data_IF_367049278535
#
_entry.id   IF_367049278535
#
_cell.length_a   1.000
_cell.length_b   1.000
_cell.length_c   1.000
_cell.angle_alpha   90.00
_cell.angle_beta   90.00
_cell.angle_gamma   90.00
#
_symmetry.space_group_name_H-M   'P 1'
#
loop_
_entity.id
_entity.type
_entity.pdbx_description
1 polymer ?
#
# COMPACT_ATOMS: atom_id res chain seq x y z
N UNK A 1 19.07 -52.58 60.13
CA UNK A 1 19.99 -52.47 61.91
C UNK A 1 20.68 -51.63 62.16
N UNK A 2 19.77 -50.89 62.92
CA UNK A 2 19.87 -49.52 63.45
C UNK A 2 19.75 -49.21 65.01
N UNK A 3 20.39 -49.96 65.69
CA UNK A 3 20.37 -49.84 67.09
C UNK A 3 21.37 -48.98 67.83
N UNK A 4 22.27 -48.21 66.92
CA UNK A 4 22.84 -47.34 68.09
C UNK A 4 23.39 -45.82 67.39
N UNK A 5 21.32 -45.40 67.64
CA UNK A 5 21.58 -43.64 67.15
C UNK A 5 21.64 -43.31 68.64
N UNK A 6 22.99 -42.87 69.21
CA UNK A 6 23.05 -42.09 70.77
C UNK A 6 21.71 -40.73 70.37
N UNK A 7 21.46 -40.44 71.55
CA UNK A 7 20.13 -39.63 71.94
C UNK A 7 20.47 -38.19 71.30
N UNK A 8 18.79 -37.61 70.86
CA UNK A 8 19.24 -36.50 70.86
C UNK A 8 19.63 -35.54 72.12
N UNK A 9 20.41 -33.56 71.49
CA UNK A 9 20.33 -33.41 72.44
C UNK A 9 20.21 -32.48 73.80
N UNK A 10 19.09 -33.15 74.09
CA UNK A 10 18.28 -33.28 75.70
C UNK A 10 18.38 -34.01 76.74
N UNK A 11 19.02 -35.18 76.29
CA UNK A 11 19.34 -36.13 77.05
C UNK A 11 20.58 -36.61 77.82
N UNK A 12 21.20 -35.87 78.70
CA UNK A 12 22.42 -35.91 78.71
C UNK A 12 22.46 -37.54 79.83
N UNK A 13 22.89 -38.26 78.83
CA UNK A 13 24.00 -39.57 79.05
C UNK A 13 24.68 -38.80 80.55
N UNK A 14 25.12 -40.17 81.93
CA UNK A 14 26.12 -39.47 82.49
C UNK A 14 27.15 -39.96 81.99
N UNK A 15 28.58 -39.08 81.79
CA UNK A 15 29.75 -39.20 81.34
C UNK A 15 30.71 -40.13 82.13
N UNK A 16 30.87 -41.26 81.84
CA UNK A 16 31.82 -42.33 82.09
C UNK A 16 32.93 -41.91 82.63
N UNK A 17 32.84 -42.03 84.03
CA UNK A 17 34.30 -41.62 84.43
C UNK A 17 35.55 -41.96 84.40
N UNK A 18 36.07 -42.94 83.23
CA UNK A 18 36.91 -43.08 82.91
C UNK A 18 37.71 -42.63 81.15
N UNK A 19 38.00 -41.64 80.99
CA UNK A 19 37.71 -40.93 79.91
C UNK A 19 38.62 -41.79 78.55
N UNK A 20 39.27 -42.66 78.86
CA UNK A 20 39.89 -43.16 77.44
C UNK A 20 38.56 -44.38 76.91
N UNK A 21 37.61 -44.41 78.19
CA UNK A 21 36.59 -44.88 77.20
C UNK A 21 35.90 -44.36 76.06
N UNK A 22 35.49 -43.04 76.49
CA UNK A 22 35.67 -42.27 75.48
C UNK A 22 36.07 -42.22 74.01
N UNK A 23 37.39 -42.34 73.88
CA UNK A 23 38.44 -42.40 72.59
C UNK A 23 38.30 -44.13 72.04
N UNK A 24 36.94 -44.03 71.77
CA UNK A 24 36.90 -45.76 70.82
C UNK A 24 37.83 -45.61 69.91
N UNK A 25 38.62 -46.22 69.81
CA UNK A 25 39.66 -46.45 68.30
C UNK A 25 38.53 -46.80 67.35
N UNK A 26 37.48 -47.95 66.99
CA UNK A 26 37.24 -48.70 66.16
C UNK A 26 36.31 -47.39 65.74
N UNK A 27 35.62 -46.34 66.03
CA UNK A 27 34.89 -45.30 66.02
C UNK A 27 36.19 -44.21 65.10
N UNK A 28 37.05 -44.67 65.09
CA UNK A 28 38.15 -43.20 64.31
C UNK A 28 39.01 -44.36 63.60
N UNK A 29 38.38 -45.36 62.95
CA UNK A 29 39.16 -46.32 62.21
C UNK A 29 38.75 -45.68 60.59
N UNK A 30 39.84 -45.69 59.78
CA UNK A 30 39.59 -44.87 58.53
C UNK A 30 40.02 -45.99 57.57
N UNK A 31 38.81 -46.86 57.23
CA UNK A 31 38.70 -47.67 55.94
C UNK A 31 38.34 -46.93 54.48
N UNK A 32 39.94 -47.58 54.01
CA UNK A 32 39.82 -46.85 52.56
C UNK A 32 40.07 -48.50 51.48
N UNK A 33 39.51 -49.10 51.91
CA UNK A 33 39.42 -51.17 51.37
C UNK A 33 38.36 -50.52 50.07
N UNK A 34 37.15 -49.58 50.42
CA UNK A 34 36.10 -49.18 49.38
C UNK A 34 36.37 -48.30 48.39
N UNK A 35 37.77 -47.34 48.27
CA UNK A 35 37.83 -46.33 47.76
C UNK A 35 38.56 -46.60 46.22
N UNK A 36 39.17 -48.01 46.19
CA UNK A 36 39.21 -48.55 44.51
C UNK A 36 37.95 -48.79 44.11
N UNK A 37 36.87 -49.32 44.35
CA UNK A 37 35.40 -49.72 44.12
C UNK A 37 35.07 -48.91 43.82
N UNK A 38 34.73 -47.20 44.28
CA UNK A 38 34.41 -46.15 44.08
C UNK A 38 34.85 -45.35 42.92
N UNK A 39 36.10 -45.82 42.58
CA UNK A 39 37.15 -45.40 41.50
C UNK A 39 36.82 -46.16 40.26
N UNK A 40 36.51 -47.34 40.52
CA UNK A 40 36.19 -48.36 39.36
C UNK A 40 34.28 -47.98 39.04
N UNK A 41 33.53 -47.50 39.64
CA UNK A 41 32.06 -47.53 39.65
C UNK A 41 32.20 -46.50 39.09
N UNK A 42 33.21 -45.05 38.94
CA UNK A 42 32.66 -43.85 38.04
C UNK A 42 32.49 -43.87 36.36
N UNK A 43 33.90 -45.30 36.02
CA UNK A 43 34.26 -45.41 34.66
C UNK A 43 32.59 -46.52 34.14
N UNK A 44 32.16 -47.24 35.38
CA UNK A 44 30.78 -48.19 34.79
C UNK A 44 29.53 -46.99 34.27
N UNK A 45 30.03 -45.75 35.10
CA UNK A 45 28.33 -45.04 35.37
C UNK A 45 28.99 -43.70 33.85
N UNK A 46 30.08 -43.86 33.60
CA UNK A 46 30.50 -43.09 32.33
C UNK A 46 30.71 -41.61 32.89
N UNK A 47 30.85 -41.42 34.11
CA UNK A 47 31.22 -40.37 34.88
C UNK A 47 32.05 -39.76 34.74
N UNK A 48 32.57 -38.67 34.60
CA UNK A 48 33.95 -38.08 34.70
C UNK A 48 34.21 -37.80 36.34
N UNK A 49 35.37 -38.29 36.57
CA UNK A 49 36.31 -38.37 37.86
C UNK A 49 36.82 -36.85 38.38
N UNK A 50 35.90 -35.76 38.38
CA UNK A 50 36.12 -34.45 38.63
C UNK A 50 35.57 -33.94 40.11
N UNK A 51 36.75 -32.70 40.67
CA UNK A 51 35.01 -31.97 41.92
C UNK A 51 34.06 -31.42 41.33
N UNK A 52 32.80 -31.80 42.25
CA UNK A 52 31.06 -31.30 41.66
C UNK A 52 31.71 -29.74 41.57
N UNK A 53 30.94 -29.52 40.71
CA UNK A 53 30.73 -27.65 40.70
C UNK A 53 28.94 -27.81 41.05
N UNK A 54 28.36 -26.71 41.20
CA UNK A 54 27.82 -25.95 41.37
C UNK A 54 26.86 -25.96 40.10
N UNK A 55 25.59 -26.68 39.79
CA UNK A 55 25.04 -26.47 38.70
C UNK A 55 24.04 -25.60 38.78
N UNK A 56 24.07 -24.39 38.24
CA UNK A 56 22.69 -23.22 38.50
C UNK A 56 21.69 -23.68 37.66
N UNK A 57 20.67 -23.78 38.76
CA UNK A 57 19.21 -24.21 38.24
C UNK A 57 18.70 -23.63 37.13
N UNK A 58 18.11 -24.12 36.28
CA UNK A 58 18.02 -22.86 34.97
C UNK A 58 15.94 -23.14 35.37
N UNK A 59 16.41 -22.06 35.91
CA UNK A 59 14.36 -21.29 36.35
C UNK A 59 13.99 -20.77 35.09
N UNK A 60 12.99 -21.93 34.00
CA UNK A 60 11.80 -21.61 33.39
C UNK A 60 10.75 -20.82 33.40
N UNK A 61 10.84 -19.81 33.04
CA UNK A 61 9.61 -18.95 33.43
C UNK A 61 8.80 -19.56 32.12
N UNK A 62 7.61 -20.27 32.34
CA UNK A 62 6.78 -20.33 31.73
C UNK A 62 6.13 -19.04 30.57
N UNK A 63 6.23 -19.02 29.10
CA UNK A 63 6.02 -18.30 28.77
C UNK A 63 3.39 -18.68 28.58
N UNK A 64 3.37 -17.09 28.74
CA UNK A 64 2.01 -17.12 29.02
C UNK A 64 1.29 -18.01 27.57
N UNK A 65 0.04 -18.59 27.73
CA UNK A 65 -0.52 -19.37 26.52
C UNK A 65 -0.92 -18.96 25.35
N UNK A 66 -0.22 -18.64 24.13
CA UNK A 66 -0.48 -18.55 22.90
C UNK A 66 -1.94 -18.33 22.40
N UNK A 67 -2.64 -17.10 22.23
CA UNK A 67 -4.03 -17.89 21.54
C UNK A 67 -4.01 -17.48 20.53
N UNK A 68 -4.98 -18.40 19.39
CA UNK A 68 -4.42 -17.84 17.58
C UNK A 68 -5.76 -17.11 17.46
N UNK A 69 -5.28 -16.25 16.64
CA UNK A 69 -6.38 -15.20 16.09
C UNK A 69 -7.36 -15.87 15.66
N UNK A 70 -8.90 -15.70 15.92
CA UNK A 70 -9.72 -16.09 15.54
C UNK A 70 -10.55 -15.27 14.12
N UNK A 71 -11.21 -15.43 13.30
CA UNK A 71 -12.00 -15.03 12.44
C UNK A 71 -13.19 -14.29 13.73
N UNK A 72 -13.71 -12.96 14.08
CA UNK A 72 -15.04 -12.78 14.90
C UNK A 72 -16.15 -13.16 13.97
N UNK A 73 -17.46 -13.18 13.87
CA UNK A 73 -18.68 -13.71 13.75
C UNK A 73 -18.71 -12.49 12.51
N UNK A 74 -19.26 -13.28 11.15
CA UNK A 74 -19.44 -12.28 10.25
C UNK A 74 -20.91 -12.40 10.03
N UNK A 75 -20.57 -10.88 10.19
CA UNK A 75 -22.46 -10.30 9.78
C UNK A 75 -22.65 -10.27 8.15
N UNK A 76 -24.27 -10.09 7.91
CA UNK A 76 -24.70 -9.81 6.57
C UNK A 76 -24.04 -8.28 5.85
N UNK A 77 -22.57 -9.05 4.83
CA UNK A 77 -22.81 -7.84 4.37
C UNK A 77 -23.62 -7.16 3.42
N UNK A 78 -23.55 -5.89 3.20
CA UNK A 78 -24.55 -5.35 2.10
C UNK A 78 -24.86 -6.29 0.80
N UNK A 79 -25.38 -6.33 0.50
CA UNK A 79 -25.54 -6.62 -1.62
C UNK A 79 -24.58 -5.98 -2.07
N UNK A 80 -23.75 -6.31 -2.95
CA UNK A 80 -22.77 -5.47 -3.90
C UNK A 80 -24.04 -4.43 -4.86
N UNK A 81 -23.49 -3.16 -5.26
CA UNK A 81 -24.03 -2.37 -6.09
C UNK A 81 -24.08 -2.57 -7.38
N UNK A 82 -25.54 -2.67 -8.12
CA UNK A 82 -26.25 -3.28 -9.05
C UNK A 82 -25.22 -3.06 -9.70
N UNK A 83 -24.80 -3.81 -11.33
CA UNK A 83 -23.89 -3.06 -12.73
C UNK A 83 -25.12 -2.76 -13.54
N UNK A 84 -24.99 -1.47 -13.26
CA UNK A 84 -25.74 -0.53 -14.52
C UNK A 84 -24.51 -0.73 -16.12
N UNK A 85 -25.82 -1.06 -17.10
CA UNK A 85 -25.11 -0.81 -18.36
C UNK A 85 -25.29 0.56 -19.00
N UNK A 86 -24.15 1.31 -18.97
CA UNK A 86 -24.33 2.07 -19.82
C UNK A 86 -23.56 1.99 -21.02
N UNK A 87 -24.16 2.48 -22.13
CA UNK A 87 -23.46 3.13 -23.48
C UNK A 87 -22.19 4.03 -23.38
N UNK A 88 -20.90 3.47 -23.44
CA UNK A 88 -20.32 4.62 -22.90
C UNK A 88 -19.43 4.84 -24.36
N UNK A 89 -19.77 4.86 -25.26
CA UNK A 89 -19.49 5.25 -26.63
C UNK A 89 -20.19 6.51 -26.76
N UNK A 90 -21.46 6.53 -26.46
CA UNK A 90 -22.41 7.49 -26.19
C UNK A 90 -21.71 8.85 -25.10
N UNK A 91 -21.89 8.30 -23.96
CA UNK A 91 -21.86 9.09 -22.73
C UNK A 91 -19.86 9.68 -22.96
N UNK A 92 -19.22 8.82 -23.17
CA UNK A 92 -17.36 9.35 -23.45
C UNK A 92 -17.36 9.86 -24.89
N UNK A 93 -18.15 9.99 -26.09
CA UNK A 93 -17.94 10.39 -27.83
C UNK A 93 -17.44 11.64 -27.13
N UNK A 94 -16.28 12.14 -28.05
CA UNK A 94 -15.87 13.26 -28.25
C UNK A 94 -16.58 13.86 -28.86
N UNK A 95 -17.08 15.28 -29.17
CA UNK A 95 -17.39 16.40 -29.72
C UNK A 95 -17.61 15.89 -31.43
N UNK A 96 -15.98 15.88 -31.76
CA UNK A 96 -15.87 15.72 -33.30
C UNK A 96 -16.77 14.28 -33.35
N UNK A 97 -16.68 13.15 -32.86
CA UNK A 97 -17.11 12.01 -33.11
C UNK A 97 -19.38 11.72 -32.78
N UNK A 98 -19.57 12.63 -32.23
CA UNK A 98 -20.82 13.08 -32.02
C UNK A 98 -20.99 13.96 -33.56
N UNK A 99 -20.45 14.94 -34.13
CA UNK A 99 -20.64 15.42 -35.05
C UNK A 99 -21.01 14.73 -36.24
N UNK A 100 -19.18 13.94 -36.26
CA UNK A 100 -19.37 12.66 -37.64
C UNK A 100 -20.97 11.94 -37.37
N UNK A 101 -21.11 11.38 -36.38
CA UNK A 101 -22.69 10.46 -36.25
C UNK A 101 -23.98 11.56 -36.20
N UNK A 102 -23.82 12.59 -35.79
CA UNK A 102 -25.29 13.69 -36.63
C UNK A 102 -25.11 14.01 -37.77
N UNK A 103 -23.71 14.02 -38.90
CA UNK A 103 -24.04 14.18 -40.02
C UNK A 103 -24.31 12.79 -40.68
N UNK A 104 -24.35 11.84 -40.18
CA UNK A 104 -24.27 10.68 -41.13
C UNK A 104 -25.86 10.36 -40.57
N UNK A 105 -26.71 11.13 -39.96
CA UNK A 105 -28.22 10.74 -39.47
C UNK A 105 -29.28 12.07 -39.79
N UNK A 106 -28.20 12.92 -40.22
CA UNK A 106 -29.27 14.12 -41.22
C UNK A 106 -28.75 13.90 -42.65
N UNK A 107 -29.96 14.72 -43.61
CA UNK A 107 -30.57 15.01 -44.33
C UNK A 107 -30.62 16.37 -45.14
N UNK A 108 -30.59 16.98 -45.98
CA UNK A 108 -31.05 18.41 -46.09
C UNK A 108 -32.00 18.55 -45.73
N UNK A 109 -32.90 18.00 -45.36
CA UNK A 109 -34.42 18.16 -45.18
C UNK A 109 -34.32 18.84 -43.81
N UNK A 110 -33.20 18.51 -42.83
CA UNK A 110 -33.04 18.09 -41.31
C UNK A 110 -32.73 19.58 -41.07
N UNK A 111 -31.94 20.16 -42.01
CA UNK A 111 -30.61 21.35 -41.54
C UNK A 111 -30.77 21.89 -40.16
N UNK A 112 -32.52 22.65 -40.15
CA UNK A 112 -32.15 23.16 -38.84
C UNK A 112 -32.22 22.42 -37.94
N UNK A 113 -32.49 21.36 -37.62
CA UNK A 113 -32.19 20.34 -36.35
C UNK A 113 -30.96 20.05 -36.11
N UNK A 114 -29.94 19.67 -37.26
CA UNK A 114 -29.01 19.52 -37.31
C UNK A 114 -27.90 21.06 -36.98
N UNK A 115 -28.43 21.58 -37.26
CA UNK A 115 -27.79 23.35 -36.74
C UNK A 115 -27.59 23.52 -35.25
N UNK A 116 -28.90 22.86 -34.77
CA UNK A 116 -29.08 23.09 -33.59
C UNK A 116 -28.17 22.09 -32.45
N UNK A 117 -28.52 20.71 -32.95
CA UNK A 117 -27.38 20.03 -32.43
C UNK A 117 -25.97 20.11 -32.57
N UNK A 118 -25.68 20.55 -33.59
CA UNK A 118 -24.23 21.32 -33.42
C UNK A 118 -24.11 22.27 -32.61
N UNK A 119 -24.80 23.29 -32.51
CA UNK A 119 -24.99 24.45 -31.54
C UNK A 119 -24.53 23.51 -30.24
N UNK A 120 -25.15 22.44 -29.90
CA UNK A 120 -25.23 21.84 -28.85
C UNK A 120 -23.75 21.27 -28.29
N UNK A 121 -23.59 20.34 -29.65
CA UNK A 121 -22.15 19.68 -29.02
C UNK A 121 -20.88 20.71 -28.96
N UNK A 122 -21.29 22.03 -29.80
CA UNK A 122 -19.79 22.11 -29.59
C UNK A 122 -19.91 23.82 -29.06
N UNK A 123 -20.91 23.55 -28.00
CA UNK A 123 -21.31 24.45 -26.45
C UNK A 123 -21.43 26.08 -27.26
N UNK A 124 -21.88 26.30 -27.84
CA UNK A 124 -22.51 27.51 -28.41
C UNK A 124 -23.91 27.77 -27.91
N UNK A 125 -24.56 26.67 -27.61
CA UNK A 125 -26.07 26.96 -27.44
C UNK A 125 -25.96 27.83 -25.72
N UNK A 126 -25.08 26.86 -25.42
CA UNK A 126 -24.76 27.32 -23.96
C UNK A 126 -24.73 29.16 -23.32
N UNK A 127 -23.71 29.49 -24.36
CA UNK A 127 -23.54 30.80 -24.65
C UNK A 127 -24.85 32.38 -24.98
N UNK A 128 -25.64 31.65 -25.47
CA UNK A 128 -27.10 32.14 -25.83
C UNK A 128 -27.56 32.41 -24.58
N UNK A 129 -28.93 32.98 -25.26
CA UNK A 129 -30.30 32.98 -24.06
C UNK A 129 -31.04 32.07 -24.79
N UNK A 130 -31.84 31.31 -24.16
CA UNK A 130 -32.94 30.32 -24.53
C UNK A 130 -34.04 30.69 -25.84
N UNK A 131 -33.81 32.06 -26.01
CA UNK A 131 -35.36 32.62 -26.61
C UNK A 131 -34.80 33.00 -28.17
N UNK A 132 -32.97 32.72 -28.36
CA UNK A 132 -32.23 32.93 -29.65
C UNK A 132 -31.44 31.91 -29.64
N UNK A 133 -31.94 30.38 -29.83
CA UNK A 133 -30.98 29.39 -30.06
C UNK A 133 -31.92 28.58 -31.79
N UNK A 134 -31.82 29.60 -32.77
CA UNK A 134 -32.50 29.15 -33.71
C UNK A 134 -31.58 29.06 -34.50
N UNK A 135 -31.19 28.42 -35.45
CA UNK A 135 -30.35 27.66 -36.19
C UNK A 135 -29.63 28.76 -36.84
N UNK A 136 -30.42 30.15 -37.56
CA UNK A 136 -29.82 31.01 -38.04
C UNK A 136 -28.76 31.88 -36.97
N UNK A 137 -29.30 32.01 -35.64
CA UNK A 137 -28.36 32.39 -35.20
C UNK A 137 -27.01 31.93 -34.60
N UNK A 138 -27.07 30.28 -34.26
CA UNK A 138 -25.97 29.66 -33.81
C UNK A 138 -24.94 29.95 -35.07
N UNK A 139 -25.84 30.16 -36.30
CA UNK A 139 -24.92 29.78 -37.70
C UNK A 139 -24.16 31.49 -37.80
N UNK A 140 -24.85 32.86 -37.50
CA UNK A 140 -24.41 34.03 -37.32
C UNK A 140 -23.20 34.30 -36.51
N UNK A 141 -23.35 33.47 -34.95
CA UNK A 141 -22.10 33.47 -34.51
C UNK A 141 -20.90 32.84 -34.53
N UNK A 142 -21.41 31.88 -35.43
CA UNK A 142 -19.88 30.45 -35.76
C UNK A 142 -19.03 31.50 -36.92
N UNK A 143 -19.93 32.09 -37.87
CA UNK A 143 -19.29 32.88 -38.94
C UNK A 143 -18.78 34.05 -38.58
N UNK A 144 -19.01 34.71 -37.54
CA UNK A 144 -18.51 35.38 -37.00
C UNK A 144 -17.19 35.42 -36.10
N UNK A 145 -17.50 34.28 -35.14
CA UNK A 145 -15.98 33.82 -34.80
C UNK A 145 -14.94 33.21 -35.58
N UNK A 146 -15.40 32.59 -36.84
CA UNK A 146 -14.50 32.44 -37.97
C UNK A 146 -13.86 33.47 -38.77
N UNK A 147 -14.61 34.63 -38.77
CA UNK A 147 -14.12 35.82 -39.35
C UNK A 147 -13.18 36.44 -38.61
N UNK A 148 -13.11 36.95 -37.20
CA UNK A 148 -12.49 37.22 -35.80
C UNK A 148 -11.19 36.11 -36.22
N UNK A 149 -11.51 34.66 -36.31
CA UNK A 149 -10.16 34.06 -35.69
C UNK A 149 -9.20 34.25 -37.30
N UNK A 150 -9.72 34.68 -38.33
CA UNK A 150 -8.65 34.53 -39.85
C UNK A 150 -8.58 35.77 -39.28
N UNK A 151 -9.21 37.07 -38.81
CA UNK A 151 -8.74 38.52 -39.12
C UNK A 151 -7.64 38.60 -38.05
N UNK A 152 -7.32 37.42 -37.04
CA UNK A 152 -6.50 37.64 -36.07
C UNK A 152 -5.15 36.75 -36.89
N UNK A 153 -5.00 36.23 -37.89
CA UNK A 153 -4.51 35.09 -38.11
C UNK A 153 -4.02 35.86 -39.65
N UNK A 154 -4.01 37.36 -40.06
CA UNK A 154 -3.93 37.81 -41.29
C UNK A 154 -2.25 37.64 -41.07
N UNK A 155 -1.46 37.59 -42.58
CA UNK A 155 -0.22 37.29 -42.26
C UNK A 155 0.59 38.84 -42.38
N UNK A 156 1.13 39.29 -42.02
CA UNK A 156 1.73 41.06 -42.53
C UNK A 156 3.22 40.35 -42.14
N UNK A 157 3.80 39.11 -42.43
CA UNK A 157 5.32 38.85 -42.37
C UNK A 157 6.03 37.99 -43.65
N UNK A 158 5.60 38.15 -44.46
CA UNK A 158 6.73 37.69 -45.65
C UNK A 158 7.86 37.86 -45.39
N UNK A 159 8.17 36.74 -44.10
CA UNK A 159 9.37 36.82 -44.16
C UNK A 159 10.29 35.91 -45.43
N UNK A 160 11.10 36.80 -46.02
CA UNK A 160 12.33 36.14 -47.08
C UNK A 160 13.06 35.33 -46.04
N UNK A 161 12.96 34.31 -46.14
CA UNK A 161 14.28 33.58 -46.07
C UNK A 161 14.20 32.20 -46.69
N UNK A 162 15.14 32.55 -47.56
CA UNK A 162 15.94 31.29 -48.55
C UNK A 162 16.29 30.12 -47.88
N UNK A 163 15.68 28.66 -48.47
CA UNK A 163 16.49 27.63 -48.13
C UNK A 163 15.80 26.20 -48.23
N UNK A 164 15.60 25.74 -49.27
CA UNK A 164 15.18 24.42 -50.09
C UNK A 164 16.13 23.37 -48.95
N UNK A 165 15.57 22.20 -48.42
CA UNK A 165 15.21 20.67 -48.17
C UNK A 165 14.52 20.05 -48.35
N UNK A 166 13.99 19.40 -49.12
CA UNK A 166 13.08 18.32 -49.22
C UNK A 166 13.48 16.93 -48.21
N UNK A 167 12.78 17.12 -47.54
CA UNK A 167 12.56 15.75 -46.72
C UNK A 167 11.43 14.83 -47.02
N UNK A 168 10.54 14.17 -47.54
CA UNK A 168 9.39 13.33 -47.18
C UNK A 168 9.19 12.42 -45.80
N UNK A 169 8.06 12.29 -45.19
CA UNK A 169 7.88 11.52 -44.18
C UNK A 169 8.23 12.31 -42.55
N UNK A 170 7.28 12.80 -42.06
CA UNK A 170 6.63 12.63 -40.60
C UNK A 170 5.70 13.65 -40.29
N UNK A 171 5.00 13.48 -39.88
CA UNK A 171 3.45 14.02 -40.01
C UNK A 171 3.20 14.19 -38.37
N UNK A 172 3.05 15.25 -38.35
CA UNK A 172 1.85 16.61 -36.80
C UNK A 172 2.74 16.25 -35.77
N UNK A 173 3.54 17.56 -35.68
CA UNK A 173 3.35 18.70 -34.43
C UNK A 173 3.05 19.70 -35.25
N UNK A 174 2.32 20.59 -35.29
CA UNK A 174 2.13 21.90 -34.63
C UNK A 174 2.52 22.70 -33.31
N UNK A 175 4.09 22.35 -33.34
CA UNK A 175 4.19 23.34 -32.29
C UNK A 175 4.09 24.85 -32.62
N UNK A 176 3.04 25.82 -31.79
CA UNK A 176 2.92 27.27 -32.11
C UNK A 176 4.67 27.78 -31.23
N UNK A 177 5.55 27.99 -32.25
CA UNK A 177 6.59 28.94 -31.45
C UNK A 177 6.39 30.06 -30.97
N UNK A 178 6.24 30.94 -29.88
CA UNK A 178 7.02 31.87 -29.29
C UNK A 178 6.57 33.37 -30.11
N UNK A 179 5.39 34.18 -29.81
CA UNK A 179 5.15 35.29 -30.09
C UNK A 179 4.07 36.17 -29.53
N UNK A 180 3.80 36.31 -28.46
CA UNK A 180 2.64 37.00 -28.19
C UNK A 180 2.26 37.30 -26.54
N UNK A 181 2.99 37.51 -25.46
CA UNK A 181 2.83 37.39 -23.88
C UNK A 181 1.31 38.19 -23.09
N UNK A 182 0.64 37.72 -24.26
CA UNK A 182 -0.86 38.66 -24.08
C UNK A 182 -2.33 37.23 -23.66
N UNK A 183 -1.97 36.08 -24.43
CA UNK A 183 -2.74 35.31 -24.48
C UNK A 183 -2.82 34.43 -23.76
N UNK A 184 -1.72 33.91 -23.00
CA UNK A 184 -1.41 33.16 -21.73
C UNK A 184 -2.69 33.26 -20.33
N UNK A 185 -3.18 34.35 -20.13
CA UNK A 185 -4.05 34.67 -19.47
C UNK A 185 -5.49 34.41 -19.03
N UNK A 186 -5.83 33.93 -20.57
CA UNK A 186 -6.84 32.85 -20.65
C UNK A 186 -7.27 31.30 -20.89
N UNK A 187 -5.79 31.18 -20.70
CA UNK A 187 -5.82 29.27 -20.72
C UNK A 187 -5.36 28.86 -19.46
N UNK A 188 -4.98 29.60 -18.46
CA UNK A 188 -5.30 29.06 -16.95
C UNK A 188 -6.07 29.11 -16.37
N UNK A 189 -7.53 29.22 -16.75
CA UNK A 189 -8.95 29.14 -15.99
C UNK A 189 -9.50 27.91 -16.46
N UNK A 190 -9.01 26.91 -17.44
CA UNK A 190 -9.86 25.87 -17.59
C UNK A 190 -9.51 24.58 -17.05
N UNK A 191 -7.99 24.54 -16.18
CA UNK A 191 -7.40 23.58 -16.03
C UNK A 191 -7.68 23.38 -14.03
N UNK A 192 -8.58 24.18 -13.98
CA UNK A 192 -8.93 24.16 -12.09
C UNK A 192 -10.17 23.48 -11.70
N UNK A 193 -10.81 22.93 -12.46
CA UNK A 193 -12.76 22.50 -11.82
C UNK A 193 -12.53 21.03 -11.95
N UNK A 194 -11.66 20.13 -11.82
CA UNK A 194 -11.45 19.19 -12.24
C UNK A 194 -10.58 18.61 -10.51
N UNK A 195 -10.47 18.61 -9.52
CA UNK A 195 -10.37 17.71 -8.38
C UNK A 195 -11.08 18.83 -6.74
N UNK A 196 -12.46 18.25 -7.00
CA UNK A 196 -12.56 18.58 -5.44
C UNK A 196 -14.49 17.60 -5.68
#
# INVERSE_FOLDING_TARGET
MSEMLKCSLHDVEELPKDVRKLLDTQLYNLDLTLIPKMVRSYEELQMKHEPLTLIKPQFEVPMPALKPAVYPPIFRDCEPPPLELFDLEDYFASETSRLNQLTNKCSEQDLELFIKEFGNIAGISSRMPTDQRGGKQILEFVVTQLFEFKRMYQPGMEDDYMGVHDNPLDSGRYTFGGGGAAAAAAALNYDRLIVD
#
